data_IF_537714740806
#
_entry.id   IF_537714740806
#
_cell.length_a   1.000
_cell.length_b   1.000
_cell.length_c   1.000
_cell.angle_alpha   90.00
_cell.angle_beta   90.00
_cell.angle_gamma   90.00
#
_symmetry.space_group_name_H-M   'P 1'
#
loop_
_entity.id
_entity.type
_entity.pdbx_description
1 polymer ?
#
# COMPACT_ATOMS: atom_id res chain seq x y z
N UNK A 1 9.08 7.72 23.04
CA UNK A 1 8.83 6.40 22.58
C UNK A 1 8.54 7.09 20.83
N UNK A 2 8.07 6.24 20.46
CA UNK A 2 7.30 5.93 19.01
C UNK A 2 6.21 6.08 19.14
N UNK A 3 5.59 5.55 19.82
CA UNK A 3 3.61 5.63 20.93
C UNK A 3 3.91 7.10 20.83
N UNK A 4 5.00 8.22 21.65
CA UNK A 4 4.31 9.91 22.01
C UNK A 4 4.22 10.34 20.64
N UNK A 5 5.31 9.83 19.21
CA UNK A 5 5.27 10.42 18.14
C UNK A 5 4.20 10.01 17.05
N UNK A 6 3.48 8.92 17.46
CA UNK A 6 2.30 8.53 16.70
C UNK A 6 0.60 9.58 17.50
N UNK A 7 1.12 9.68 18.82
CA UNK A 7 -0.34 10.45 19.53
C UNK A 7 0.23 12.30 18.54
N UNK A 8 1.52 12.49 19.13
CA UNK A 8 1.87 13.85 18.08
C UNK A 8 1.06 13.67 17.14
N UNK A 9 1.40 12.87 16.05
CA UNK A 9 1.06 12.86 14.43
C UNK A 9 -0.61 13.02 14.20
N UNK A 10 -1.36 12.24 15.29
CA UNK A 10 -2.53 12.37 15.62
C UNK A 10 -3.05 13.55 15.69
N UNK A 11 -2.75 14.18 16.79
CA UNK A 11 -2.99 15.40 17.16
C UNK A 11 -3.11 16.76 16.22
N UNK A 12 -1.97 16.04 15.58
CA UNK A 12 -1.83 17.00 14.27
C UNK A 12 -2.80 16.99 13.19
N UNK A 13 -3.64 16.79 13.75
CA UNK A 13 -4.38 15.86 12.04
C UNK A 13 -3.99 15.46 11.05
N UNK A 14 -2.41 14.34 11.07
CA UNK A 14 -1.86 13.77 10.03
C UNK A 14 -2.61 12.47 9.69
N UNK A 15 -3.07 11.92 8.77
CA UNK A 15 -4.15 10.53 8.17
C UNK A 15 -3.13 9.73 8.50
N UNK A 16 -2.25 9.42 8.20
CA UNK A 16 -0.80 8.30 8.50
C UNK A 16 0.51 8.11 8.08
N UNK A 17 1.56 7.51 8.61
CA UNK A 17 2.70 7.31 8.35
C UNK A 17 3.21 5.91 7.22
N UNK A 18 4.16 6.31 6.88
CA UNK A 18 4.75 5.46 5.61
C UNK A 18 5.93 4.83 6.09
N UNK A 19 5.96 3.67 6.31
CA UNK A 19 7.28 2.71 6.72
C UNK A 19 7.51 1.45 5.20
N UNK A 20 9.05 1.86 5.94
CA UNK A 20 10.22 1.53 4.95
C UNK A 20 10.87 0.42 5.48
N UNK A 21 10.74 -1.24 5.37
CA UNK A 21 11.31 -1.87 6.40
C UNK A 21 12.79 -1.94 5.99
N UNK A 22 13.79 -1.70 4.54
CA UNK A 22 14.59 -1.80 4.05
C UNK A 22 15.36 -0.79 4.78
N UNK A 23 15.08 0.78 4.73
CA UNK A 23 15.26 1.63 5.44
C UNK A 23 15.31 2.01 7.00
N UNK A 24 14.20 1.29 7.28
CA UNK A 24 14.07 1.61 8.94
C UNK A 24 14.79 -0.04 9.59
N UNK A 25 14.97 -0.64 8.68
CA UNK A 25 15.95 -2.32 9.29
C UNK A 25 14.70 -2.73 10.49
N UNK A 26 13.70 -3.15 9.49
CA UNK A 26 12.56 -4.18 9.81
C UNK A 26 11.91 -5.01 9.12
N UNK A 27 11.23 -6.26 9.57
CA UNK A 27 10.50 -7.55 8.54
C UNK A 27 8.92 -6.51 9.45
N UNK A 28 8.39 -6.78 8.57
CA UNK A 28 6.46 -6.37 8.53
C UNK A 28 6.24 -6.62 9.55
N UNK A 29 6.34 -8.39 10.07
CA UNK A 29 5.94 -8.96 11.02
C UNK A 29 6.61 -9.38 12.14
N UNK A 30 7.58 -8.57 12.70
CA UNK A 30 8.59 -8.88 13.71
C UNK A 30 7.60 -8.06 14.55
N UNK A 31 7.64 -8.99 15.78
CA UNK A 31 7.14 -8.76 17.40
C UNK A 31 6.79 -7.04 17.65
N UNK A 32 8.02 -7.03 17.46
CA UNK A 32 8.06 -5.31 17.89
C UNK A 32 6.97 -4.25 16.96
N UNK A 33 6.96 -4.63 15.82
CA UNK A 33 5.84 -3.83 15.23
C UNK A 33 4.63 -3.99 15.37
N UNK A 34 4.03 -5.12 16.08
CA UNK A 34 2.76 -5.48 16.02
C UNK A 34 1.92 -4.09 16.97
N UNK A 35 2.78 -3.82 18.28
CA UNK A 35 1.78 -2.56 18.95
C UNK A 35 2.08 -1.26 18.38
N UNK A 36 2.86 -1.16 17.40
CA UNK A 36 3.29 -0.17 16.29
C UNK A 36 1.82 -0.16 16.02
N UNK A 37 1.64 -0.73 15.04
CA UNK A 37 0.19 -1.20 13.97
C UNK A 37 -0.64 -0.97 14.62
N UNK A 38 -1.35 -1.59 15.87
CA UNK A 38 -2.39 -1.59 16.79
C UNK A 38 -2.25 -0.21 17.47
N UNK A 39 -1.89 0.71 17.92
CA UNK A 39 -1.58 2.56 18.24
C UNK A 39 -2.10 3.12 16.70
N UNK A 40 -1.57 2.90 15.68
CA UNK A 40 -1.82 3.22 14.79
C UNK A 40 -3.64 3.30 14.19
N UNK A 41 -4.29 1.69 14.70
CA UNK A 41 -5.38 1.60 14.20
C UNK A 41 -6.00 2.38 15.01
N UNK A 42 -5.82 2.15 16.67
CA UNK A 42 -5.83 3.20 17.78
C UNK A 42 -6.55 4.62 17.50
N UNK A 43 -5.70 5.11 17.04
CA UNK A 43 -5.47 6.73 16.43
C UNK A 43 -5.75 7.13 15.52
N UNK A 44 -6.86 6.20 14.60
CA UNK A 44 -7.27 6.23 13.22
C UNK A 44 -6.02 6.61 12.14
N UNK A 45 -4.63 6.40 12.39
CA UNK A 45 -3.70 6.63 11.38
C UNK A 45 -3.48 5.33 10.53
N UNK A 46 -3.38 5.45 8.96
CA UNK A 46 -3.07 4.78 8.05
C UNK A 46 -2.04 4.65 7.98
N UNK A 47 -1.50 2.87 7.81
CA UNK A 47 0.27 2.99 7.34
C UNK A 47 0.30 2.59 6.10
N UNK A 48 1.15 2.86 5.22
CA UNK A 48 1.53 2.92 3.91
C UNK A 48 2.98 2.25 4.71
N UNK A 49 2.97 1.19 3.34
CA UNK A 49 3.78 -0.07 3.49
C UNK A 49 4.25 -0.12 2.66
N UNK A 50 6.05 0.18 2.08
CA UNK A 50 6.75 -0.38 1.05
C UNK A 50 6.58 -2.05 1.21
N UNK A 51 6.78 -2.36 0.28
CA UNK A 51 6.50 -3.76 -0.28
C UNK A 51 7.34 -4.30 -0.93
N UNK A 52 8.06 -5.69 -1.39
CA UNK A 52 8.39 -6.16 -1.97
C UNK A 52 10.18 -5.96 -2.79
N UNK A 53 10.82 -6.25 -3.21
CA UNK A 53 12.01 -5.78 -3.63
C UNK A 53 12.14 -4.24 -3.71
N UNK A 54 12.89 -3.96 -2.49
CA UNK A 54 13.67 -2.68 -2.95
C UNK A 54 15.64 -2.63 -3.81
N UNK A 55 15.94 -1.79 -3.97
CA UNK A 55 17.31 -1.88 -4.88
C UNK A 55 18.43 -1.65 -3.89
N UNK A 56 17.68 -1.34 -2.62
CA UNK A 56 19.14 -1.35 -1.66
C UNK A 56 19.47 -2.67 -1.21
N UNK A 57 18.23 -3.35 -1.08
CA UNK A 57 18.16 -5.10 -0.53
C UNK A 57 17.73 -6.02 -0.87
N UNK A 58 18.04 -6.38 -2.26
CA UNK A 58 17.32 -7.11 -3.37
C UNK A 58 17.50 -8.71 -3.32
N UNK A 59 18.09 -8.97 -2.05
CA UNK A 59 18.07 -10.13 -1.65
C UNK A 59 16.94 -10.56 -0.43
N UNK A 60 16.47 -9.42 0.17
CA UNK A 60 15.67 -9.57 1.47
C UNK A 60 14.79 -9.00 1.46
N UNK A 61 13.92 -9.40 1.35
CA UNK A 61 12.86 -8.60 1.59
C UNK A 61 12.08 -8.47 2.54
N UNK A 62 11.94 -7.39 3.12
CA UNK A 62 11.61 -6.87 4.62
C UNK A 62 9.87 -7.00 4.76
N UNK A 63 9.66 -6.77 3.51
CA UNK A 63 8.22 -6.86 3.51
C UNK A 63 7.65 -7.16 2.30
N UNK A 64 6.53 -8.37 2.84
CA UNK A 64 6.10 -9.17 1.28
C UNK A 64 4.26 -9.70 1.74
N UNK A 65 4.09 -10.12 0.63
CA UNK A 65 2.29 -10.28 0.91
C UNK A 65 2.06 -11.52 2.07
N UNK A 66 3.62 -12.39 2.65
CA UNK A 66 3.16 -13.82 3.31
C UNK A 66 3.00 -12.70 4.25
N UNK A 67 4.10 -12.05 4.82
CA UNK A 67 4.21 -11.25 6.52
C UNK A 67 3.19 -10.43 6.62
N UNK A 68 2.38 -9.76 5.63
CA UNK A 68 1.47 -8.44 5.66
C UNK A 68 0.49 -9.80 5.83
N UNK A 69 -0.05 -10.64 5.55
CA UNK A 69 -0.89 -12.02 5.96
C UNK A 69 -0.95 -11.83 7.63
N UNK A 70 0.15 -12.61 8.08
CA UNK A 70 0.70 -12.83 8.81
C UNK A 70 0.36 -11.71 10.51
N UNK A 71 0.45 -10.73 9.51
CA UNK A 71 0.50 -9.19 10.39
C UNK A 71 -1.21 -8.85 10.68
N UNK A 72 -1.75 -9.25 9.26
CA UNK A 72 -3.41 -9.07 9.64
C UNK A 72 -3.97 -9.95 10.64
N UNK A 73 -3.55 -11.22 10.75
CA UNK A 73 -4.30 -12.35 11.50
C UNK A 73 -4.00 -11.80 12.91
N UNK A 74 -2.91 -10.89 13.09
CA UNK A 74 -2.40 -10.43 14.53
C UNK A 74 -3.05 -8.97 14.93
N UNK A 75 -3.28 -8.46 14.14
CA UNK A 75 -4.00 -6.97 14.12
C UNK A 75 -5.38 -6.50 13.01
N UNK A 76 -6.11 -5.76 14.05
CA UNK A 76 -7.75 -5.58 13.82
C UNK A 76 -7.44 -3.65 13.89
N UNK A 77 -8.69 -2.91 12.59
CA UNK A 77 -9.05 -1.96 12.79
C UNK A 77 -7.75 -1.09 12.48
N UNK A 78 -6.78 -1.43 12.30
CA UNK A 78 -5.57 -0.46 10.87
C UNK A 78 -5.92 -0.56 9.94
N UNK A 79 -5.72 0.35 9.38
CA UNK A 79 -5.77 0.00 7.77
C UNK A 79 -4.73 0.47 7.21
N UNK A 80 -4.07 -0.55 6.07
CA UNK A 80 -2.92 -0.42 5.29
C UNK A 80 -3.07 -0.01 4.10
N UNK A 81 -1.71 0.17 3.39
CA UNK A 81 -1.99 0.67 2.27
C UNK A 81 -0.72 -0.26 1.81
N UNK A 82 -0.39 -1.65 1.16
CA UNK A 82 0.34 -2.14 0.63
C UNK A 82 1.00 -1.49 -0.61
N UNK A 83 2.13 -0.84 -0.69
CA UNK A 83 2.28 0.23 -1.83
C UNK A 83 2.83 -0.95 -2.89
N UNK A 84 2.96 -0.29 -4.48
CA UNK A 84 3.44 -1.19 -5.74
C UNK A 84 2.63 -2.16 -6.29
N UNK A 85 1.04 -2.05 -5.77
CA UNK A 85 0.23 -2.85 -5.82
C UNK A 85 0.24 -3.67 -4.94
N UNK A 86 0.85 -4.12 -3.95
CA UNK A 86 0.96 -5.21 -3.48
C UNK A 86 2.94 -5.46 -3.26
N UNK A 87 3.19 -5.21 -3.50
CA UNK A 87 4.79 -5.07 -3.57
C UNK A 87 5.54 -5.55 -5.29
N UNK A 88 6.69 -4.62 -5.30
CA UNK A 88 7.69 -4.26 -6.75
C UNK A 88 8.32 -6.40 -6.32
N UNK A 89 7.77 -6.72 -7.74
CA UNK A 89 7.62 -8.00 -8.02
C UNK A 89 7.46 -9.17 -7.51
N UNK A 90 6.32 -8.87 -6.58
CA UNK A 90 5.76 -9.65 -5.99
C UNK A 90 3.90 -9.55 -5.69
N UNK A 91 3.94 -8.69 -6.72
CA UNK A 91 2.33 -8.64 -7.31
C UNK A 91 0.91 -9.55 -7.03
N UNK A 92 1.69 -10.42 -7.71
CA UNK A 92 0.71 -11.99 -8.21
C UNK A 92 0.49 -12.32 -6.77
N UNK A 93 1.44 -12.29 -6.03
CA UNK A 93 2.03 -13.03 -4.60
C UNK A 93 0.46 -12.13 -3.47
N UNK A 94 0.62 -11.17 -3.86
CA UNK A 94 -0.24 -9.98 -2.90
C UNK A 94 -1.81 -10.19 -3.30
N UNK A 95 -1.89 -10.51 -5.00
CA UNK A 95 -3.22 -10.50 -4.94
C UNK A 95 -3.81 -12.11 -4.75
N UNK A 96 -3.15 -12.85 -4.79
CA UNK A 96 -3.55 -14.41 -4.19
C UNK A 96 -3.68 -14.09 -2.78
N UNK A 97 -2.91 -13.69 -1.78
CA UNK A 97 -2.76 -13.45 -0.23
C UNK A 97 -3.81 -12.62 0.45
N UNK A 98 -3.64 -11.55 -0.44
CA UNK A 98 -4.43 -10.20 0.46
C UNK A 98 -5.93 -9.55 -0.50
N UNK A 99 -6.11 -10.37 -1.53
CA UNK A 99 -6.94 -9.39 -2.22
C UNK A 99 -8.43 -10.12 -1.13
N UNK A 100 -9.05 -9.26 -1.04
CA UNK A 100 -10.52 -9.45 -0.29
C UNK A 100 -10.32 -9.01 1.18
N UNK A 101 -9.16 -8.70 1.78
CA UNK A 101 -8.73 -8.03 3.07
C UNK A 101 -9.82 -7.15 3.10
N UNK A 102 -10.34 -6.52 4.58
CA UNK A 102 -11.58 -5.21 4.81
C UNK A 102 -10.33 -4.19 5.27
N UNK A 103 -9.23 -4.12 5.89
CA UNK A 103 -8.87 -2.85 5.57
C UNK A 103 -7.17 -2.92 4.91
N UNK A 104 -7.29 -3.43 3.74
CA UNK A 104 -6.04 -3.35 3.53
C UNK A 104 -6.24 -2.32 1.67
N UNK A 105 -5.34 -1.65 1.29
CA UNK A 105 -5.55 -1.06 -0.17
C UNK A 105 -4.28 -1.31 -0.93
N UNK A 106 -3.95 -0.89 -1.69
CA UNK A 106 -2.94 -1.06 -2.99
C UNK A 106 -2.96 0.11 -3.43
N UNK A 107 -1.32 0.86 -3.52
CA UNK A 107 -1.45 1.95 -5.16
C UNK A 107 -0.62 1.53 -5.92
N UNK A 108 -0.76 2.06 -7.02
CA UNK A 108 0.07 2.52 -7.99
C UNK A 108 1.62 2.87 -8.24
N UNK A 109 2.37 3.25 -7.37
CA UNK A 109 3.63 3.69 -7.14
C UNK A 109 4.44 2.77 -7.49
N UNK A 110 5.45 3.25 -8.64
CA UNK A 110 6.68 2.71 -9.17
C UNK A 110 5.98 1.16 -9.69
N UNK A 111 4.98 1.57 -10.65
CA UNK A 111 4.38 0.50 -11.68
C UNK A 111 4.51 0.90 -12.78
N UNK A 112 4.99 1.98 -13.34
CA UNK A 112 5.08 2.39 -14.81
C UNK A 112 6.05 2.43 -15.31
N UNK A 113 6.33 1.69 -16.48
CA UNK A 113 7.07 0.46 -17.37
C UNK A 113 7.95 -1.04 -16.91
N UNK A 114 6.95 -0.99 -15.64
CA UNK A 114 7.19 -2.54 -14.99
C UNK A 114 5.94 -3.67 -14.96
N UNK A 115 4.95 -2.87 -14.92
CA UNK A 115 3.38 -3.60 -15.19
C UNK A 115 2.82 -3.49 -16.37
N UNK A 116 2.89 -3.87 -16.93
CA UNK A 116 1.91 -3.90 -18.63
C UNK A 116 0.45 -3.66 -18.10
N UNK A 117 -0.45 -3.16 -19.18
CA UNK A 117 -1.99 -2.19 -19.13
C UNK A 117 -2.60 -3.45 -18.77
N UNK A 118 -2.17 -4.74 -18.99
CA UNK A 118 -2.70 -5.91 -19.14
C UNK A 118 -3.05 -6.56 -17.96
N UNK A 119 -2.04 -7.02 -17.17
CA UNK A 119 -1.50 -7.57 -15.94
C UNK A 119 -1.95 -6.05 -14.46
N UNK A 120 -1.97 -4.96 -15.01
CA UNK A 120 -2.72 -3.63 -13.91
C UNK A 120 -3.92 -4.14 -13.95
N UNK A 121 -4.92 -4.37 -15.25
CA UNK A 121 -6.28 -4.59 -15.67
C UNK A 121 -6.30 -5.72 -14.46
N UNK A 122 -5.57 -6.69 -14.59
CA UNK A 122 -6.03 -8.40 -13.63
C UNK A 122 -5.92 -7.60 -12.32
N UNK A 123 -5.07 -7.22 -11.49
CA UNK A 123 -4.80 -7.09 -10.38
C UNK A 123 -5.93 -6.10 -9.78
N UNK A 124 -6.16 -4.91 -10.44
CA UNK A 124 -7.31 -3.67 -10.07
C UNK A 124 -8.52 -4.78 -9.81
N UNK A 125 -8.23 -5.62 -10.97
CA UNK A 125 -9.92 -6.39 -10.76
C UNK A 125 -10.10 -7.06 -9.53
N UNK A 126 -8.63 -8.08 -9.62
CA UNK A 126 -8.56 -8.91 -8.45
C UNK A 126 -8.30 -8.23 -7.01
N UNK A 127 -8.40 -7.20 -6.59
CA UNK A 127 -8.40 -6.49 -5.21
C UNK A 127 -9.60 -5.79 -5.37
N UNK A 128 -10.15 -5.60 -6.31
CA UNK A 128 -11.14 -4.66 -6.48
C UNK A 128 -10.87 -3.16 -6.76
N UNK A 129 -11.58 -2.48 -7.92
CA UNK A 129 -11.08 -0.89 -8.09
C UNK A 129 -11.41 -0.22 -6.81
N UNK A 130 -12.01 -0.16 -6.01
CA UNK A 130 -12.20 0.58 -4.86
C UNK A 130 -11.21 0.38 -3.58
N UNK A 131 -10.46 -0.50 -3.90
CA UNK A 131 -9.01 -1.06 -3.01
C UNK A 131 -7.73 -0.26 -3.73
N UNK A 132 -7.44 0.14 -5.10
CA UNK A 132 -6.19 0.56 -5.58
C UNK A 132 -6.45 2.23 -5.21
N UNK A 133 -5.33 2.82 -5.37
CA UNK A 133 -5.30 4.20 -5.11
C UNK A 133 -4.01 4.89 -6.09
N UNK A 134 -4.31 6.03 -6.65
CA UNK A 134 -3.37 6.64 -7.32
C UNK A 134 -1.90 7.20 -6.40
N UNK A 135 -1.31 6.49 -7.06
CA UNK A 135 -0.03 7.11 -6.37
C UNK A 135 1.59 6.67 -7.73
N UNK A 136 2.54 7.36 -7.62
CA UNK A 136 3.68 7.52 -8.60
C UNK A 136 4.83 6.98 -7.70
N UNK A 137 4.78 7.54 -6.50
CA UNK A 137 6.64 7.21 -5.71
C UNK A 137 7.70 8.18 -6.70
N UNK A 138 6.83 9.22 -6.92
CA UNK A 138 8.00 10.74 -7.76
C UNK A 138 9.21 10.87 -6.41
N UNK A 139 10.63 10.60 -6.51
CA UNK A 139 11.11 10.47 -8.60
C UNK A 139 11.29 9.68 -9.12
N UNK A 140 10.56 8.69 -8.46
CA UNK A 140 10.95 6.96 -9.45
C UNK A 140 10.41 6.95 -10.59
N UNK A 141 9.29 7.10 -10.47
CA UNK A 141 7.87 7.28 -11.44
C UNK A 141 7.71 9.03 -11.82
N UNK A 142 7.48 9.61 -12.94
CA UNK A 142 6.49 10.54 -13.37
C UNK A 142 5.25 10.07 -13.11
N UNK A 143 4.34 10.99 -12.42
CA UNK A 143 3.09 10.87 -12.28
C UNK A 143 2.11 10.62 -13.54
N UNK A 144 2.57 11.55 -14.72
CA UNK A 144 2.24 11.33 -16.22
C UNK A 144 2.41 10.25 -16.27
N UNK A 145 3.41 9.22 -16.40
CA UNK A 145 3.72 7.64 -17.10
C UNK A 145 2.85 6.82 -15.81
N UNK A 146 2.53 6.64 -15.09
CA UNK A 146 1.86 6.39 -14.32
C UNK A 146 0.06 6.46 -14.72
N UNK A 147 -0.59 7.97 -14.96
CA UNK A 147 -1.21 7.94 -15.52
C UNK A 147 -1.67 7.19 -16.85
N UNK A 148 -0.58 7.69 -18.04
CA UNK A 148 -0.56 6.81 -19.11
C UNK A 148 -0.83 5.40 -19.31
N UNK A 149 -0.52 4.96 -18.27
CA UNK A 149 -0.02 3.32 -17.78
C UNK A 149 -1.62 3.23 -17.59
N UNK A 150 -2.43 3.66 -16.84
CA UNK A 150 -4.04 3.44 -15.99
C UNK A 150 -4.61 3.69 -17.14
N UNK A 151 -4.31 4.99 -18.26
CA UNK A 151 -5.44 5.23 -19.53
C UNK A 151 -5.36 3.99 -20.57
N UNK A 152 -3.96 3.10 -20.85
CA UNK A 152 -3.91 2.21 -21.43
C UNK A 152 -4.85 1.08 -20.93
N UNK A 153 -5.04 0.65 -19.65
CA UNK A 153 -5.59 -0.32 -19.31
C UNK A 153 -7.08 -0.97 -19.69
N UNK A 154 -7.48 -1.57 -19.90
CA UNK A 154 -8.99 -2.18 -20.10
C UNK A 154 -10.00 -1.64 -18.84
N UNK A 155 -9.80 -1.18 -18.12
CA UNK A 155 -10.46 -0.71 -17.04
C UNK A 155 -11.85 0.71 -17.35
N UNK A 156 -12.96 0.60 -16.90
CA UNK A 156 -14.14 1.30 -17.29
C UNK A 156 -13.68 2.78 -16.59
N UNK A 157 -14.28 3.64 -17.28
CA UNK A 157 -14.17 5.19 -16.92
C UNK A 157 -14.52 5.13 -14.71
N UNK A 158 -15.09 4.28 -14.39
CA UNK A 158 -16.03 4.29 -13.14
C UNK A 158 -14.41 3.86 -12.35
N UNK A 159 -14.01 2.91 -12.61
CA UNK A 159 -12.51 2.32 -12.09
C UNK A 159 -11.20 2.84 -12.31
N UNK A 160 -11.38 3.59 -13.01
CA UNK A 160 -10.39 4.98 -12.98
C UNK A 160 -10.69 5.92 -12.30
N UNK A 161 -11.87 6.61 -12.23
CA UNK A 161 -12.51 7.62 -11.38
C UNK A 161 -12.18 7.27 -9.89
N UNK A 162 -12.31 5.75 -8.96
CA UNK A 162 -12.30 5.23 -8.08
C UNK A 162 -10.65 5.27 -7.97
N UNK A 163 -9.63 5.06 -8.49
CA UNK A 163 -8.40 4.88 -8.56
C UNK A 163 -8.23 6.38 -8.88
N UNK A 164 -8.06 6.93 -9.19
CA UNK A 164 -7.90 8.26 -9.47
C UNK A 164 -8.22 9.60 -8.03
N UNK A 165 -9.07 9.54 -7.33
CA UNK A 165 -9.63 9.70 -6.51
C UNK A 165 -10.48 9.37 -5.36
N UNK A 166 -12.01 9.05 -5.59
CA UNK A 166 -12.68 8.92 -4.72
C UNK A 166 -12.28 7.76 -3.50
N UNK A 167 -11.61 6.89 -4.24
CA UNK A 167 -10.71 5.66 -2.93
C UNK A 167 -10.06 6.40 -1.94
N UNK A 168 -9.12 7.60 -2.14
CA UNK A 168 -8.17 8.39 -1.26
C UNK A 168 -9.12 9.37 -0.46
N UNK A 169 -9.88 9.96 -1.48
CA UNK A 169 -11.38 10.79 -0.62
C UNK A 169 -12.02 10.20 0.96
N UNK A 170 -11.86 8.88 -0.01
CA UNK A 170 -13.02 7.88 1.60
C UNK A 170 -12.34 7.13 2.44
N UNK A 171 -10.98 6.59 2.04
CA UNK A 171 -9.93 6.44 2.73
C UNK A 171 -9.24 7.01 4.07
N UNK A 172 -9.37 8.63 3.77
CA UNK A 172 -8.72 10.41 3.88
C UNK A 172 -9.67 10.49 4.77
N UNK A 173 -10.91 10.57 4.63
CA UNK A 173 -12.25 11.27 5.30
C UNK A 173 -12.15 12.49 4.74
N UNK A 174 -12.38 12.35 3.14
CA UNK A 174 -12.32 14.29 2.89
C UNK A 174 -13.63 14.53 2.43
#
# INVERSE_FOLDING_TARGET
SVFAVLEKLAEQGRKGIKLHGDFQNFYADEERMIPIYRRCGELGLIVVMHSGIDCSSPYDIHTDAQMMARVLDKVSGVKFVVAHMGGVRCEDEAARLLAGAENVWFDTAYTAGRISPEHMTELVRTYGADKVLFASDSPWNDPKDVHMLIESTSLTAEEKKMIYYFNAERLLGL
#
